data_IF_717707366064
#
_entry.id   IF_717707366064
#
_cell.length_a   1.000
_cell.length_b   1.000
_cell.length_c   1.000
_cell.angle_alpha   90.00
_cell.angle_beta   90.00
_cell.angle_gamma   90.00
#
_symmetry.space_group_name_H-M   'P 1'
#
loop_
_entity.id
_entity.type
_entity.pdbx_description
1 polymer ?
#
# COMPACT_ATOMS: atom_id res chain seq x y z
N UNK A 1 -18.07 8.72 15.58
CA UNK A 1 -17.55 7.77 14.57
C UNK A 1 -16.51 7.72 13.74
N UNK A 2 -15.41 8.52 14.70
CA UNK A 2 -14.24 8.52 14.09
C UNK A 2 -13.57 6.61 13.19
N UNK A 3 -14.15 5.70 13.41
CA UNK A 3 -13.47 4.70 13.46
C UNK A 3 -14.49 4.76 11.52
N UNK A 4 -14.96 5.60 11.04
CA UNK A 4 -15.56 5.34 9.69
C UNK A 4 -14.01 5.32 8.78
N UNK A 5 -13.22 6.26 8.94
CA UNK A 5 -12.08 6.61 8.04
C UNK A 5 -10.76 5.74 8.47
N UNK A 6 -10.65 4.78 8.96
CA UNK A 6 -10.13 3.74 9.27
C UNK A 6 -10.59 2.77 8.91
N UNK A 7 -12.13 2.44 9.14
CA UNK A 7 -12.56 1.74 8.44
C UNK A 7 -12.90 1.63 7.14
N UNK A 8 -12.63 3.06 5.94
CA UNK A 8 -12.42 3.20 4.82
C UNK A 8 -10.98 2.04 4.48
N UNK A 9 -10.04 2.96 5.31
CA UNK A 9 -8.58 2.59 4.83
C UNK A 9 -8.47 0.98 4.51
N UNK A 10 -8.98 0.62 5.60
CA UNK A 10 -9.05 -0.77 6.15
C UNK A 10 -9.77 -1.94 4.98
N UNK A 11 -10.59 -1.13 4.88
CA UNK A 11 -11.77 -2.08 3.15
C UNK A 11 -11.29 -1.88 2.37
N UNK A 12 -10.28 -0.81 1.96
CA UNK A 12 -9.52 -0.29 0.49
C UNK A 12 -8.41 -2.20 0.33
N UNK A 13 -8.05 -1.77 1.44
CA UNK A 13 -6.75 -2.78 1.78
C UNK A 13 -7.33 -4.15 1.48
N UNK A 14 -8.49 -4.45 2.12
CA UNK A 14 -9.14 -5.56 1.80
C UNK A 14 -9.71 -6.09 0.60
N UNK A 15 -10.31 -5.05 -0.17
CA UNK A 15 -10.89 -5.60 -2.08
C UNK A 15 -9.67 -5.46 -2.78
N UNK A 16 -8.69 -4.68 -2.43
CA UNK A 16 -6.32 -4.84 -3.30
C UNK A 16 -6.48 -6.36 -2.54
N UNK A 17 -6.91 -6.69 -1.26
CA UNK A 17 -5.89 -8.28 -1.28
C UNK A 17 -7.25 -9.19 -2.15
N UNK A 18 -7.96 -9.10 -1.99
CA UNK A 18 -8.92 -10.29 -2.87
C UNK A 18 -8.57 -9.88 -4.30
N UNK A 19 -8.94 -8.61 -4.75
CA UNK A 19 -8.79 -8.50 -6.17
C UNK A 19 -7.31 -9.12 -6.59
N UNK A 20 -5.88 -8.77 -6.03
CA UNK A 20 -4.91 -9.10 -5.95
C UNK A 20 -4.37 -10.82 -5.64
N UNK A 21 -5.33 -11.41 -5.36
CA UNK A 21 -5.05 -13.00 -4.70
C UNK A 21 -4.61 -13.83 -5.77
N UNK A 22 -5.24 -13.89 -7.34
CA UNK A 22 -4.96 -14.55 -8.32
C UNK A 22 -2.84 -14.56 -8.45
N UNK A 23 -2.79 -12.83 -8.06
CA UNK A 23 -1.12 -12.65 -8.28
C UNK A 23 -0.30 -13.73 -7.84
N UNK A 24 -0.61 -14.39 -6.66
CA UNK A 24 0.40 -15.39 -5.81
C UNK A 24 0.72 -16.43 -7.20
N UNK A 25 -0.83 -17.02 -7.64
CA UNK A 25 -0.20 -17.97 -8.39
C UNK A 25 0.67 -17.65 -10.02
N UNK A 26 0.91 -16.79 -10.04
CA UNK A 26 2.22 -16.28 -11.68
C UNK A 26 3.20 -15.44 -11.08
N UNK A 27 3.27 -15.40 -9.70
CA UNK A 27 4.39 -14.77 -9.64
C UNK A 27 5.64 -15.75 -9.18
N UNK A 28 6.79 -15.23 -9.88
CA UNK A 28 7.86 -16.28 -9.57
C UNK A 28 8.87 -15.65 -8.75
N UNK A 29 9.54 -16.49 -8.17
CA UNK A 29 10.63 -16.26 -6.70
C UNK A 29 11.26 -14.42 -6.73
N UNK A 30 11.58 -14.79 -8.31
CA UNK A 30 12.80 -13.74 -9.08
C UNK A 30 11.49 -12.51 -8.78
N UNK A 31 10.51 -12.59 -9.43
CA UNK A 31 9.49 -11.34 -9.33
C UNK A 31 9.24 -10.99 -8.35
N UNK A 32 8.65 -12.09 -7.50
CA UNK A 32 8.26 -11.96 -5.84
C UNK A 32 9.19 -11.05 -4.81
N UNK A 33 10.36 -11.44 -5.36
CA UNK A 33 11.59 -10.54 -4.72
C UNK A 33 11.90 -9.12 -5.09
N UNK A 34 11.88 -8.81 -5.75
CA UNK A 34 11.72 -7.54 -6.65
C UNK A 34 10.82 -6.93 -6.04
N UNK A 35 9.36 -7.44 -6.20
CA UNK A 35 8.05 -6.75 -5.63
C UNK A 35 8.90 -6.74 -3.92
N UNK A 36 9.13 -7.68 -3.00
CA UNK A 36 9.34 -7.60 -1.58
C UNK A 36 10.31 -6.15 -1.62
N UNK A 37 11.03 -6.06 -2.56
CA UNK A 37 11.97 -5.00 -2.56
C UNK A 37 12.02 -3.69 -2.92
N UNK A 38 10.55 -3.26 -3.26
CA UNK A 38 10.36 -2.16 -3.34
C UNK A 38 10.20 -1.29 -2.78
N UNK A 39 10.84 0.22 -3.21
CA UNK A 39 10.36 1.12 -1.77
C UNK A 39 10.14 2.57 -2.89
N UNK A 40 9.14 3.02 -2.15
CA UNK A 40 9.03 4.35 -2.60
C UNK A 40 10.36 5.33 -2.82
N UNK A 41 10.58 6.15 -3.86
CA UNK A 41 11.57 7.13 -3.55
C UNK A 41 11.65 8.23 -2.62
N UNK A 42 12.77 8.85 -2.51
CA UNK A 42 12.74 9.85 -1.15
C UNK A 42 11.58 10.48 -1.59
N UNK A 43 11.71 11.56 -2.97
CA UNK A 43 10.92 12.54 -2.72
C UNK A 43 9.17 12.00 -2.78
N UNK A 44 8.77 10.99 -3.22
CA UNK A 44 7.44 10.48 -2.83
C UNK A 44 7.43 10.18 -1.47
N UNK A 45 8.40 9.70 -0.47
CA UNK A 45 7.94 9.25 0.51
C UNK A 45 8.16 10.82 1.74
N UNK A 46 9.00 11.41 1.22
CA UNK A 46 9.14 12.76 2.06
C UNK A 46 6.92 13.94 1.55
N UNK A 47 6.91 13.60 0.51
CA UNK A 47 5.81 14.26 0.31
C UNK A 47 4.30 13.26 0.62
N UNK A 48 4.62 11.89 0.96
CA UNK A 48 3.61 11.40 1.89
C UNK A 48 3.52 11.83 3.40
N UNK A 49 4.76 12.14 3.88
CA UNK A 49 5.04 12.98 5.36
C UNK A 49 4.43 14.02 5.44
N UNK A 50 5.00 14.55 4.32
CA UNK A 50 4.40 16.59 5.04
C UNK A 50 2.89 16.33 4.49
N UNK A 51 2.32 15.75 3.83
CA UNK A 51 0.81 15.58 3.63
C UNK A 51 0.28 15.13 4.80
N UNK A 52 0.39 13.79 5.18
CA UNK A 52 0.17 13.22 6.46
C UNK A 52 0.20 14.26 7.53
N UNK A 53 1.46 15.02 7.96
CA UNK A 53 1.39 15.77 9.29
C UNK A 53 0.12 16.63 8.88
N UNK A 54 0.27 17.38 7.71
CA UNK A 54 -0.62 18.37 7.62
C UNK A 54 -2.33 18.17 7.60
N UNK A 55 -2.60 16.77 7.34
CA UNK A 55 -3.83 16.46 7.25
C UNK A 55 -4.06 16.07 8.83
N UNK A 56 -3.39 15.71 9.52
CA UNK A 56 -3.54 15.66 10.87
C UNK A 56 -3.53 17.10 11.59
N UNK A 57 -3.26 18.21 11.05
CA UNK A 57 -3.62 19.54 11.46
C UNK A 57 -4.26 20.25 10.88
N UNK A 58 -5.26 19.44 9.66
CA UNK A 58 -6.36 20.45 9.03
C UNK A 58 -6.23 21.30 8.57
N UNK A 59 -4.91 21.23 7.75
CA UNK A 59 -4.24 21.87 7.05
C UNK A 59 -4.00 21.47 5.17
N UNK A 60 -4.95 20.89 4.75
CA UNK A 60 -4.65 20.02 3.47
C UNK A 60 -5.56 21.41 2.98
N UNK A 61 -5.22 21.74 1.43
CA UNK A 61 -6.17 21.98 0.61
C UNK A 61 -6.89 20.94 -0.48
N UNK A 62 -8.34 21.35 -0.63
CA UNK A 62 -8.90 20.03 -1.06
C UNK A 62 -8.20 19.32 -2.27
N UNK A 63 -7.14 20.24 -3.34
CA UNK A 63 -6.37 19.51 -4.06
C UNK A 63 -5.50 18.74 -3.73
N UNK A 64 -4.74 19.05 -2.23
CA UNK A 64 -4.08 18.50 -1.43
C UNK A 64 -5.05 17.13 -1.25
N UNK A 65 -5.97 17.52 -0.08
CA UNK A 65 -6.79 15.89 0.10
C UNK A 65 -6.47 14.77 -1.00
N UNK A 66 -7.04 15.46 -2.42
CA UNK A 66 -7.17 14.56 -3.36
C UNK A 66 -5.90 13.65 -3.37
N UNK A 67 -4.59 14.65 -3.41
CA UNK A 67 -3.13 14.12 -3.86
C UNK A 67 -2.51 12.95 -2.28
N UNK A 68 -2.96 13.59 -1.26
CA UNK A 68 -2.79 12.38 -0.19
C UNK A 68 -3.85 11.01 -0.70
N UNK A 69 -4.85 11.53 -0.58
CA UNK A 69 -5.50 10.44 -0.59
C UNK A 69 -5.16 8.95 -1.51
N UNK A 70 -4.69 9.81 -3.19
CA UNK A 70 -4.13 8.50 -4.04
C UNK A 70 -2.91 8.20 -3.80
N UNK A 71 -1.76 8.98 -3.00
CA UNK A 71 -0.57 8.61 -2.59
C UNK A 71 -0.94 7.14 -1.37
N UNK A 72 -1.90 7.68 -0.58
CA UNK A 72 -2.26 6.42 0.63
C UNK A 72 -2.54 5.70 -0.69
N UNK A 73 -3.66 5.39 -1.47
CA UNK A 73 -4.38 4.08 -2.09
C UNK A 73 -2.87 3.80 -2.62
N UNK A 74 -2.52 3.85 -3.07
CA UNK A 74 -0.80 3.39 -3.97
C UNK A 74 -0.35 2.70 -3.12
N UNK A 75 0.17 3.23 -1.62
CA UNK A 75 0.77 2.86 -1.10
C UNK A 75 0.22 1.55 -0.49
N UNK A 76 -1.03 1.29 -0.67
CA UNK A 76 -1.74 0.43 -0.16
C UNK A 76 -1.71 -0.98 -0.98
N UNK A 77 -1.45 -0.42 -2.52
CA UNK A 77 -1.75 -1.06 -3.16
C UNK A 77 -0.25 -1.99 -3.44
N UNK A 78 0.79 -1.54 -3.17
CA UNK A 78 2.22 -1.89 -2.70
C UNK A 78 2.30 -2.66 -1.86
N UNK A 79 1.56 -2.38 -0.86
CA UNK A 79 1.79 -3.32 0.03
C UNK A 79 1.21 -4.38 0.49
N UNK A 80 0.19 -4.48 -0.50
CA UNK A 80 -0.62 -5.68 -0.88
C UNK A 80 0.30 -6.48 -1.44
N UNK A 81 0.70 -6.01 -2.83
CA UNK A 81 1.74 -6.87 -2.69
C UNK A 81 2.67 -7.48 -2.61
N UNK A 82 3.17 -6.76 -1.90
CA UNK A 82 4.48 -7.20 -1.17
C UNK A 82 4.32 -8.06 0.03
N UNK A 83 2.87 -8.16 0.26
CA UNK A 83 2.34 -8.91 1.23
C UNK A 83 2.55 -10.41 0.41
N UNK A 84 1.85 -10.05 -0.60
CA UNK A 84 1.59 -11.42 -1.84
C UNK A 84 2.90 -12.03 -1.93
N UNK A 85 4.14 -11.42 -2.36
CA UNK A 85 5.07 -11.97 -2.58
C UNK A 85 5.95 -12.47 -1.78
N UNK A 86 5.77 -11.97 -0.46
CA UNK A 86 6.37 -12.58 1.03
C UNK A 86 5.29 -13.83 0.98
N UNK A 87 4.48 -13.99 1.36
CA UNK A 87 3.69 -15.48 0.96
C UNK A 87 4.43 -16.26 -0.03
N UNK A 88 4.66 -16.11 -0.93
CA UNK A 88 5.40 -16.72 -2.07
C UNK A 88 6.33 -17.06 -1.46
N UNK A 89 7.31 -16.27 -1.46
CA UNK A 89 8.47 -16.87 -0.99
C UNK A 89 9.05 -17.86 0.42
N UNK A 90 8.08 -17.35 1.29
CA UNK A 90 7.98 -18.19 2.27
C UNK A 90 7.65 -19.53 1.96
N UNK A 91 6.66 -19.75 1.33
CA UNK A 91 6.07 -20.82 1.04
C UNK A 91 6.98 -21.86 0.88
N UNK A 92 8.19 -20.93 -0.83
CA UNK A 92 9.01 -22.38 -1.07
C UNK A 92 9.88 -22.22 0.15
N UNK A 93 10.61 -21.35 1.27
CA UNK A 93 11.27 -21.56 2.04
C UNK A 93 10.67 -22.54 2.90
N UNK A 94 9.13 -22.46 2.81
CA UNK A 94 8.70 -23.90 3.79
C UNK A 94 9.13 -24.89 3.69
N UNK A 95 8.88 -24.83 2.29
CA UNK A 95 8.54 -26.59 1.36
C UNK A 95 9.91 -27.07 1.44
#
# INVERSE_FOLDING_TARGET
MSTIMTTTAARNRQVLDRFLNPVRDILTPEVAQAIADLRADAVTQNRIEDLADRHREGQLSPDEVGEYEALVNGANLIAVLQAKARTVLNGRTAS
#
